data_IF_978541173804
#
_entry.id   IF_978541173804
#
_cell.length_a   1.000
_cell.length_b   1.000
_cell.length_c   1.000
_cell.angle_alpha   90.00
_cell.angle_beta   90.00
_cell.angle_gamma   90.00
#
_symmetry.space_group_name_H-M   'P 1'
#
loop_
_entity.id
_entity.type
_entity.pdbx_description
1 polymer ?
#
# COMPACT_ATOMS: atom_id res chain seq x y z
N UNK A 1 22.46 13.04 -14.11
CA UNK A 1 21.65 14.12 -13.42
C UNK A 1 20.41 13.76 -13.81
N UNK A 2 19.75 13.00 -14.79
CA UNK A 2 18.25 12.60 -14.12
C UNK A 2 18.18 11.31 -13.61
N UNK A 3 19.33 10.59 -13.83
CA UNK A 3 19.04 9.18 -13.03
C UNK A 3 18.93 9.59 -11.37
N UNK A 4 20.18 10.77 -11.05
CA UNK A 4 19.73 11.28 -9.51
C UNK A 4 18.78 12.33 -9.02
N UNK A 5 17.58 12.42 -9.87
CA UNK A 5 16.56 12.93 -9.86
C UNK A 5 17.03 14.41 -10.02
N UNK A 6 18.02 15.22 -10.48
CA UNK A 6 18.02 16.69 -11.08
C UNK A 6 17.31 17.17 -12.11
N UNK A 7 16.90 16.39 -12.87
CA UNK A 7 16.55 16.68 -14.67
C UNK A 7 14.84 15.95 -14.85
N UNK A 8 13.85 16.12 -14.93
CA UNK A 8 12.86 15.59 -15.77
C UNK A 8 13.28 14.87 -17.10
N UNK A 9 12.66 13.47 -16.64
CA UNK A 9 13.13 12.54 -17.92
C UNK A 9 11.93 11.12 -17.96
N UNK A 10 11.45 11.25 -19.45
CA UNK A 10 10.38 9.87 -19.35
C UNK A 10 10.77 8.74 -19.16
N UNK A 11 9.96 8.46 -18.33
CA UNK A 11 9.65 6.87 -18.27
C UNK A 11 8.47 6.36 -18.11
N UNK A 12 8.93 5.33 -18.58
CA UNK A 12 7.93 3.87 -18.78
C UNK A 12 6.85 4.10 -17.52
N UNK A 13 5.04 4.33 -18.18
CA UNK A 13 4.38 3.78 -16.97
C UNK A 13 4.70 2.91 -15.91
N UNK A 14 4.63 3.09 -15.06
CA UNK A 14 3.87 1.48 -14.02
C UNK A 14 3.32 0.35 -14.49
N UNK A 15 2.25 0.35 -15.68
CA UNK A 15 1.82 -0.28 -16.17
C UNK A 15 2.19 -1.24 -17.03
N UNK A 16 3.32 -0.34 -17.74
CA UNK A 16 4.11 -0.94 -19.00
C UNK A 16 4.69 -2.16 -17.96
N UNK A 17 5.35 -1.62 -16.70
CA UNK A 17 6.60 -2.18 -16.55
C UNK A 17 5.07 -3.82 -15.79
N UNK A 18 4.36 -3.65 -15.33
CA UNK A 18 3.65 -4.81 -15.03
C UNK A 18 3.72 -5.73 -16.16
N UNK A 19 2.83 -5.17 -17.66
CA UNK A 19 2.43 -5.83 -18.73
C UNK A 19 3.81 -6.97 -18.97
N UNK A 20 4.89 -6.04 -19.10
CA UNK A 20 6.19 -6.67 -19.07
C UNK A 20 6.37 -7.87 -18.55
N UNK A 21 5.65 -7.88 -17.45
CA UNK A 21 6.19 -9.36 -16.28
C UNK A 21 5.40 -10.10 -16.20
N UNK A 22 4.37 -10.15 -17.41
CA UNK A 22 3.29 -10.98 -17.64
C UNK A 22 1.93 -10.39 -16.04
N UNK A 23 1.94 -9.63 -15.52
CA UNK A 23 0.84 -9.04 -14.39
C UNK A 23 -0.31 -8.06 -15.13
N UNK A 24 -1.33 -8.83 -14.62
CA UNK A 24 -2.52 -8.90 -15.08
C UNK A 24 -3.40 -7.62 -14.79
N UNK A 25 -3.08 -7.36 -13.34
CA UNK A 25 -4.06 -6.30 -12.72
C UNK A 25 -3.81 -5.69 -11.82
N UNK A 26 -3.80 -4.92 -11.24
CA UNK A 26 -3.12 -4.37 -9.91
C UNK A 26 -4.77 -3.56 -9.12
N UNK A 27 -4.21 -2.68 -8.09
CA UNK A 27 -5.31 -2.02 -6.92
C UNK A 27 -4.90 -0.44 -6.77
N UNK A 28 -6.20 0.28 -7.42
CA UNK A 28 -6.04 1.52 -7.22
C UNK A 28 -7.04 2.62 -6.00
N UNK A 29 -6.56 3.57 -5.77
CA UNK A 29 -7.54 4.02 -4.72
C UNK A 29 -8.75 4.82 -6.08
N UNK A 30 -9.99 5.08 -5.72
CA UNK A 30 -10.99 5.99 -6.04
C UNK A 30 -10.90 6.93 -6.35
N UNK A 31 -9.89 8.08 -5.71
CA UNK A 31 -9.63 9.22 -6.07
C UNK A 31 -8.69 9.29 -7.37
N UNK A 32 -8.20 8.30 -7.42
CA UNK A 32 -7.27 8.30 -9.24
C UNK A 32 -8.31 7.59 -10.33
N UNK A 33 -9.29 6.80 -9.74
CA UNK A 33 -9.93 6.80 -11.06
C UNK A 33 -10.72 8.16 -11.03
N UNK A 34 -11.74 8.19 -10.39
CA UNK A 34 -13.31 9.84 -10.65
C UNK A 34 -12.71 10.82 -9.96
N UNK A 35 -11.63 11.13 -9.71
CA UNK A 35 -10.95 13.08 -9.33
C UNK A 35 -11.41 13.04 -7.96
N UNK A 36 -12.07 13.89 -7.58
CA UNK A 36 -12.51 14.71 -6.23
C UNK A 36 -11.50 14.63 -4.84
N UNK A 37 -11.83 14.88 -3.64
CA UNK A 37 -10.86 14.33 -2.44
C UNK A 37 -10.50 13.12 -2.32
N UNK A 38 -9.06 12.74 -1.77
CA UNK A 38 -8.79 11.58 -1.40
C UNK A 38 -9.75 11.19 0.07
N UNK A 39 -10.12 10.39 0.23
CA UNK A 39 -10.26 9.72 1.81
C UNK A 39 -9.09 8.54 2.55
N UNK A 40 -8.29 9.82 3.11
CA UNK A 40 -7.34 9.27 3.73
C UNK A 40 -7.42 8.05 4.92
N UNK A 41 -6.28 7.53 4.32
CA UNK A 41 -6.71 5.84 5.58
C UNK A 41 -5.70 6.53 6.81
N UNK A 42 -5.00 7.14 6.97
CA UNK A 42 -4.33 7.81 7.90
C UNK A 42 -4.41 8.93 9.11
N UNK A 43 -4.90 9.86 8.05
CA UNK A 43 -5.09 11.06 8.97
C UNK A 43 -5.72 10.82 10.29
N UNK A 44 -6.78 10.02 10.76
CA UNK A 44 -7.30 9.99 12.12
C UNK A 44 -6.27 8.49 13.21
N UNK A 45 -5.39 8.54 12.15
CA UNK A 45 -4.50 7.25 13.28
C UNK A 45 -2.89 8.12 13.59
N UNK A 46 -2.58 9.24 12.92
CA UNK A 46 -1.24 9.95 13.01
C UNK A 46 -1.18 11.35 12.81
N UNK A 47 -1.26 12.15 14.14
CA UNK A 47 -1.17 13.95 14.34
C UNK A 47 -0.35 14.41 13.45
N UNK A 48 0.63 13.76 13.24
CA UNK A 48 1.93 14.53 11.87
C UNK A 48 1.06 14.45 10.69
N UNK A 49 1.06 13.43 10.46
CA UNK A 49 0.30 13.69 9.41
C UNK A 49 -0.94 14.29 9.01
N UNK A 50 -1.72 15.01 9.78
CA UNK A 50 -2.71 15.82 9.69
C UNK A 50 -1.94 17.16 9.53
N UNK A 51 -0.91 17.89 10.04
CA UNK A 51 -0.20 18.64 9.72
C UNK A 51 0.54 18.96 8.54
N UNK A 52 1.25 17.17 8.38
CA UNK A 52 1.72 17.53 7.01
C UNK A 52 0.84 17.57 5.70
N UNK A 53 -0.30 16.81 5.94
CA UNK A 53 -1.45 17.46 5.33
C UNK A 53 -1.75 18.56 4.79
N UNK A 54 -2.32 19.30 6.30
CA UNK A 54 -2.12 21.16 5.63
C UNK A 54 -1.46 22.16 5.39
N UNK A 55 -0.48 21.37 5.31
CA UNK A 55 0.61 22.21 4.65
C UNK A 55 0.87 21.84 2.78
N UNK A 56 -0.05 20.73 2.62
CA UNK A 56 0.31 20.53 1.09
C UNK A 56 -1.50 20.20 0.39
N UNK A 57 -2.28 20.45 1.20
CA UNK A 57 -3.51 20.49 0.65
C UNK A 57 -3.76 21.45 -0.31
N UNK A 58 -3.09 23.03 0.22
CA UNK A 58 -3.36 23.94 -1.00
C UNK A 58 -2.56 24.25 -2.23
N UNK A 59 -1.28 23.01 -1.98
CA UNK A 59 -0.75 22.92 -3.47
C UNK A 59 -1.45 21.45 -4.19
N UNK A 60 -2.05 20.60 -4.11
CA UNK A 60 -2.86 19.95 -4.59
C UNK A 60 -3.58 19.96 -5.74
N UNK A 61 -4.00 20.32 -7.00
CA UNK A 61 -4.92 20.26 -7.87
C UNK A 61 -6.18 19.13 -7.55
N UNK A 62 -7.50 19.97 -7.02
CA UNK A 62 -8.44 19.78 -6.89
C UNK A 62 -9.29 18.90 -8.23
N UNK A 63 -9.16 17.49 -8.75
CA UNK A 63 -10.14 17.06 -10.06
C UNK A 63 -11.23 17.23 -9.82
N UNK A 64 -11.70 17.35 -10.70
CA UNK A 64 -13.54 17.42 -10.90
C UNK A 64 -13.46 15.88 -10.78
N UNK A 65 -14.79 15.96 -10.03
CA UNK A 65 -15.28 14.29 -10.38
C UNK A 65 -16.18 13.93 -11.63
N UNK A 66 -15.33 12.86 -11.94
CA UNK A 66 -15.73 12.15 -13.17
C UNK A 66 -17.07 11.18 -12.61
N UNK A 67 -18.26 11.33 -12.63
CA UNK A 67 -19.47 10.34 -12.38
C UNK A 67 -19.65 9.01 -13.49
N UNK A 68 -19.14 9.21 -14.26
CA UNK A 68 -19.28 7.89 -15.75
C UNK A 68 -18.45 6.86 -15.00
N UNK A 69 -17.25 7.33 -14.37
CA UNK A 69 -16.14 6.25 -13.74
C UNK A 69 -16.61 5.44 -12.78
N UNK A 70 -17.23 4.57 -12.72
CA UNK A 70 -17.96 4.02 -11.15
C UNK A 70 -16.67 2.77 -10.74
N UNK A 71 -16.55 2.85 -9.39
CA UNK A 71 -15.17 2.25 -8.47
C UNK A 71 -15.68 0.63 -8.89
N UNK A 72 -16.98 -0.21 -9.30
CA UNK A 72 -17.55 -0.88 -9.26
C UNK A 72 -17.48 -1.49 -10.73
N UNK A 73 -16.63 -1.08 -11.47
CA UNK A 73 -16.23 -1.50 -12.65
C UNK A 73 -15.17 -1.77 -12.24
N UNK A 74 -14.39 -2.45 -13.72
CA UNK A 74 -13.16 -3.13 -14.45
C UNK A 74 -12.73 -2.13 -15.34
N UNK A 75 -11.72 -1.35 -15.40
CA UNK A 75 -11.15 -0.80 -15.94
C UNK A 75 -9.94 -1.22 -16.55
N UNK A 76 -8.95 -0.94 -18.07
CA UNK A 76 -7.95 -1.16 -18.75
C UNK A 76 -7.18 -0.07 -18.60
N UNK A 77 -5.88 -0.02 -17.95
CA UNK A 77 -4.77 1.01 -18.15
C UNK A 77 -3.40 0.84 -19.22
N UNK A 78 -3.53 1.59 -20.01
CA UNK A 78 -2.18 1.62 -20.73
C UNK A 78 -1.24 3.01 -21.43
N UNK A 79 -0.41 3.23 -20.48
CA UNK A 79 0.56 4.60 -20.89
C UNK A 79 1.16 4.64 -22.40
N UNK A 80 1.22 3.05 -23.01
CA UNK A 80 1.50 2.97 -24.14
C UNK A 80 1.31 2.07 -25.24
N UNK A 81 -0.28 2.16 -25.72
CA UNK A 81 -1.63 1.08 -26.31
C UNK A 81 -0.73 0.31 -27.71
N UNK A 82 0.09 1.24 -28.24
CA UNK A 82 0.69 0.36 -29.32
C UNK A 82 1.84 -0.82 -29.23
N UNK A 83 2.54 -0.92 -27.73
CA UNK A 83 3.50 -1.59 -27.84
C UNK A 83 3.26 -2.64 -26.68
N UNK A 84 2.23 -2.56 -25.76
CA UNK A 84 2.22 -3.08 -24.46
C UNK A 84 0.47 -3.51 -24.34
N UNK A 85 0.60 -4.58 -23.97
CA UNK A 85 -0.77 -5.38 -23.38
C UNK A 85 -1.07 -4.51 -22.25
N UNK A 86 -2.74 -4.04 -22.39
CA UNK A 86 -3.30 -2.99 -21.43
C UNK A 86 -3.51 -3.69 -20.53
N UNK A 87 -3.35 -3.40 -18.83
CA UNK A 87 -3.11 -4.07 -17.33
C UNK A 87 -4.82 -3.57 -16.46
N UNK A 88 -5.09 -4.28 -15.74
CA UNK A 88 -6.75 -4.23 -15.33
C UNK A 88 -6.48 -3.25 -13.88
N UNK A 89 -7.57 -2.57 -13.91
CA UNK A 89 -7.46 -1.82 -12.58
C UNK A 89 -8.96 -2.40 -11.98
N UNK A 90 -8.52 -2.78 -10.46
CA UNK A 90 -9.50 -2.79 -9.80
C UNK A 90 -10.07 -1.39 -8.63
N UNK A 91 -10.79 -0.76 -8.50
CA UNK A 91 -10.49 0.56 -7.56
C UNK A 91 -11.51 0.12 -6.12
N UNK A 92 -10.69 0.80 -5.07
CA UNK A 92 -11.19 0.36 -3.37
C UNK A 92 -11.73 1.42 -3.43
N UNK A 93 -13.37 0.57 -2.98
CA UNK A 93 -14.74 0.95 -2.67
C UNK A 93 -14.09 1.88 -1.97
N UNK A 94 -15.28 3.15 -1.54
CA UNK A 94 -14.66 4.00 -0.16
C UNK A 94 -15.82 4.00 0.63
N UNK A 95 -17.11 3.27 0.72
CA UNK A 95 -17.91 3.28 1.43
C UNK A 95 -17.48 1.75 2.32
N UNK A 96 -17.01 0.91 2.05
CA UNK A 96 -16.52 -0.48 3.06
C UNK A 96 -15.39 -0.14 3.26
N UNK A 97 -14.33 1.05 2.62
CA UNK A 97 -12.99 1.42 3.11
C UNK A 97 -13.92 2.45 4.59
N UNK A 98 -14.33 3.18 4.49
CA UNK A 98 -14.78 4.28 5.65
C UNK A 98 -15.23 3.20 7.12
N UNK A 99 -16.26 2.62 6.29
CA UNK A 99 -16.57 1.89 7.38
C UNK A 99 -16.33 0.85 8.21
N UNK A 100 -14.94 0.38 7.86
CA UNK A 100 -14.30 -0.42 8.58
C UNK A 100 -12.92 0.70 8.89
N UNK A 101 -12.35 1.76 8.49
CA UNK A 101 -11.12 2.40 9.04
C UNK A 101 -11.55 3.64 9.26
N UNK A 102 -12.64 4.05 9.98
CA UNK A 102 -13.01 4.63 10.49
C UNK A 102 -12.77 4.73 12.07
N UNK A 103 -11.86 5.90 12.80
CA UNK A 103 -11.32 5.60 14.00
C UNK A 103 -12.89 6.11 14.93
N UNK A 104 -13.82 6.69 14.48
CA UNK A 104 -14.99 7.15 14.91
C UNK A 104 -16.12 6.37 14.39
N UNK A 105 -16.18 6.14 13.37
CA UNK A 105 -17.54 5.63 13.24
C UNK A 105 -17.54 3.80 13.01
N UNK A 106 -15.93 3.00 12.37
CA UNK A 106 -15.97 2.02 12.02
C UNK A 106 -16.07 1.14 13.01
N UNK A 107 -16.19 -0.52 12.51
CA UNK A 107 -16.35 -1.20 14.05
C UNK A 107 -15.00 -1.58 14.82
N UNK A 108 -14.08 -1.10 14.27
CA UNK A 108 -12.88 -1.41 15.36
C UNK A 108 -12.78 -0.26 16.29
N UNK A 109 -14.01 0.47 16.58
CA UNK A 109 -14.17 1.22 17.40
C UNK A 109 -15.19 1.10 18.53
N UNK A 110 -16.05 0.01 18.05
CA UNK A 110 -16.74 -0.73 19.02
C UNK A 110 -16.50 -0.77 20.63
N UNK A 111 -17.19 -0.22 21.33
CA UNK A 111 -17.40 -0.34 22.88
C UNK A 111 -16.65 -1.43 23.70
N UNK A 112 -17.11 -2.63 22.81
CA UNK A 112 -17.00 -4.03 23.43
C UNK A 112 -15.48 -4.95 22.67
N UNK A 113 -14.62 -3.96 21.45
CA UNK A 113 -13.71 -4.75 21.65
C UNK A 113 -12.54 -4.61 22.05
N UNK A 114 -11.48 -5.35 22.13
CA UNK A 114 -10.41 -4.89 22.70
C UNK A 114 -9.27 -4.10 22.54
N UNK A 115 -9.22 -3.22 23.38
CA UNK A 115 -8.58 -2.20 23.33
C UNK A 115 -7.05 -2.47 22.96
N UNK A 116 -6.86 -1.72 21.86
CA UNK A 116 -4.97 -1.90 21.52
C UNK A 116 -4.14 -1.65 22.00
N UNK A 117 -4.37 0.01 22.83
CA UNK A 117 -3.13 1.21 23.46
C UNK A 117 -3.49 0.75 24.64
N UNK A 118 -4.20 0.34 25.65
CA UNK A 118 -4.42 -0.25 26.79
C UNK A 118 -3.34 -1.43 27.15
N UNK A 119 -1.79 -1.62 27.74
CA UNK A 119 -1.06 -2.43 28.02
C UNK A 119 -0.86 -2.89 29.41
N UNK A 120 -1.38 -3.96 30.04
CA UNK A 120 -0.73 -4.16 31.42
C UNK A 120 0.79 -4.08 31.93
N UNK A 121 1.32 -3.57 32.50
CA UNK A 121 2.55 -4.18 32.96
C UNK A 121 2.46 -4.75 34.26
N UNK A 122 3.73 -6.01 34.57
CA UNK A 122 4.77 -6.29 33.02
C UNK A 122 4.03 -7.03 32.08
N UNK A 123 4.22 -7.90 30.95
CA UNK A 123 4.32 -8.31 29.90
C UNK A 123 3.27 -8.06 28.44
N UNK A 124 2.54 -6.93 28.81
CA UNK A 124 2.06 -5.88 27.60
C UNK A 124 0.71 -6.28 26.82
N UNK A 125 0.23 -7.48 28.05
CA UNK A 125 -1.08 -8.51 27.88
C UNK A 125 -2.31 -6.87 27.82
N UNK A 126 -3.23 -7.09 27.10
CA UNK A 126 -4.65 -6.62 26.40
C UNK A 126 -5.36 -6.73 27.72
N UNK A 127 -6.18 -6.26 28.40
CA UNK A 127 -6.95 -6.56 29.26
C UNK A 127 -8.83 -5.57 29.57
N UNK A 128 -8.55 -4.72 28.60
CA UNK A 128 -9.43 -3.62 28.56
C UNK A 128 -10.27 -3.21 26.87
N UNK A 129 -11.19 -3.02 27.13
CA UNK A 129 -12.40 -2.87 25.84
C UNK A 129 -12.25 -1.48 25.76
N UNK A 130 -12.51 -1.37 24.25
CA UNK A 130 -12.45 0.51 23.89
C UNK A 130 -13.25 1.06 24.91
N UNK A 131 -14.25 1.00 25.48
CA UNK A 131 -15.24 1.78 25.84
C UNK A 131 -16.06 2.46 25.25
N UNK A 132 -15.19 3.34 24.83
CA UNK A 132 -15.66 4.42 24.10
C UNK A 132 -14.37 5.17 23.00
N UNK A 133 -14.72 5.45 21.70
CA UNK A 133 -13.66 5.85 20.69
C UNK A 133 -13.18 6.87 21.33
N UNK A 134 -13.57 8.01 22.13
CA UNK A 134 -12.96 8.89 22.64
C UNK A 134 -12.72 8.76 24.00
N UNK A 135 -12.48 7.39 24.65
CA UNK A 135 -12.08 7.78 26.61
C UNK A 135 -10.53 7.51 26.89
N UNK A 136 -10.26 8.02 27.80
CA UNK A 136 -8.98 8.06 27.97
C UNK A 136 -8.85 6.45 28.34
N UNK A 137 -7.22 5.75 28.43
CA UNK A 137 -6.98 5.20 28.77
C UNK A 137 -7.23 4.47 30.58
N UNK A 138 -7.15 5.72 31.16
CA UNK A 138 -7.57 5.25 32.15
C UNK A 138 -9.44 5.01 32.68
N UNK A 139 -10.29 5.22 31.50
CA UNK A 139 -11.65 5.31 31.94
C UNK A 139 -11.99 4.28 30.89
N UNK A 140 -11.15 3.35 30.71
CA UNK A 140 -11.15 1.94 29.71
C UNK A 140 -11.50 0.63 30.29
N UNK A 141 -12.93 0.23 30.24
CA UNK A 141 -13.36 -0.81 31.08
C UNK A 141 -13.06 -2.27 30.84
N UNK A 142 -13.04 -3.36 31.62
CA UNK A 142 -12.35 -4.18 31.29
C UNK A 142 -13.27 -5.18 30.37
N UNK A 143 -12.19 -5.59 29.44
CA UNK A 143 -12.73 -6.84 28.49
C UNK A 143 -13.79 -8.07 28.45
N UNK A 144 -14.68 -8.03 28.34
CA UNK A 144 -15.57 -8.88 28.44
C UNK A 144 -15.97 -10.18 26.79
N UNK A 145 -15.19 -11.03 26.66
CA UNK A 145 -15.28 -11.60 25.38
C UNK A 145 -16.37 -12.28 24.95
N UNK A 146 -17.42 -12.44 25.78
CA UNK A 146 -18.52 -13.24 25.41
C UNK A 146 -19.32 -11.99 24.72
N UNK A 147 -19.25 -10.59 25.09
CA UNK A 147 -19.70 -9.23 24.87
C UNK A 147 -19.41 -8.70 23.21
N UNK A 148 -17.94 -9.30 23.00
CA UNK A 148 -17.29 -9.08 21.93
C UNK A 148 -17.70 -9.64 20.80
N UNK A 149 -18.37 -11.04 21.19
CA UNK A 149 -18.55 -12.47 20.09
C UNK A 149 -20.00 -11.59 19.88
N UNK A 150 -20.45 -10.97 20.77
CA UNK A 150 -22.60 -11.07 20.38
C UNK A 150 -22.16 -9.71 19.25
N UNK A 151 -21.11 -8.81 19.87
CA UNK A 151 -20.99 -7.54 18.59
C UNK A 151 -20.51 -8.13 17.06
N UNK A 152 -19.55 -8.98 16.92
CA UNK A 152 -19.16 -9.08 14.96
C UNK A 152 -20.15 -10.28 14.55
N UNK A 153 -21.12 -10.55 14.78
CA UNK A 153 -22.62 -10.82 13.83
C UNK A 153 -23.34 -9.87 13.54
N UNK A 154 -23.49 -8.61 14.21
CA UNK A 154 -24.34 -7.51 14.11
C UNK A 154 -22.87 -6.63 13.03
N UNK A 155 -21.96 -6.58 13.27
CA UNK A 155 -21.03 -5.61 12.59
C UNK A 155 -21.05 -6.11 10.98
N UNK A 156 -20.79 -7.96 11.12
CA UNK A 156 -20.78 -8.44 10.10
C UNK A 156 -21.82 -8.85 9.08
N UNK A 157 -23.26 -8.49 9.53
CA UNK A 157 -24.43 -8.59 8.65
C UNK A 157 -24.94 -7.06 8.14
N UNK A 158 -24.36 -5.90 9.55
CA UNK A 158 -24.25 -4.96 8.68
C UNK A 158 -23.25 -4.68 6.98
N UNK A 159 -22.12 -4.94 7.38
CA UNK A 159 -21.00 -4.99 6.61
C UNK A 159 -21.55 -5.46 4.84
N UNK A 160 -22.09 -6.78 5.40
CA UNK A 160 -22.94 -7.74 4.44
C UNK A 160 -24.26 -6.88 3.28
N UNK A 161 -24.68 -5.64 4.22
CA UNK A 161 -25.78 -5.27 3.77
C UNK A 161 -25.18 -4.46 3.09
N UNK A 162 -24.17 -3.38 3.31
CA UNK A 162 -23.46 -2.32 2.68
C UNK A 162 -23.13 -2.48 1.38
N UNK A 163 -22.47 -3.92 1.38
CA UNK A 163 -22.29 -4.33 0.10
C UNK A 163 -23.34 -4.77 -1.07
N UNK A 164 -23.99 -5.47 -0.23
CA UNK A 164 -25.27 -5.58 -1.07
C UNK A 164 -25.89 -4.62 -1.80
N UNK A 165 -26.38 -3.65 -0.77
CA UNK A 165 -26.83 -2.33 -0.94
C UNK A 165 -26.09 -1.35 -1.94
N UNK A 166 -25.12 -1.39 -1.72
CA UNK A 166 -24.06 -0.83 -2.85
C UNK A 166 -23.96 -1.22 -3.92
N UNK A 167 -23.46 -2.88 -4.19
CA UNK A 167 -23.97 -3.29 -5.47
C UNK A 167 -25.42 -3.59 -6.54
N UNK A 168 -26.33 -3.37 -5.54
CA UNK A 168 -27.86 -3.39 -5.57
C UNK A 168 -27.87 -1.91 -6.34
N UNK A 169 -27.50 -0.77 -5.58
CA UNK A 169 -27.87 0.74 -6.30
C UNK A 169 -26.67 0.88 -7.73
N UNK A 170 -25.68 0.26 -7.69
CA UNK A 170 -25.02 0.26 -9.22
C UNK A 170 -25.93 -0.82 -10.33
N UNK A 171 -26.11 -1.86 -9.82
CA UNK A 171 -27.02 -2.40 -10.68
C UNK A 171 -27.99 -1.54 -11.42
N UNK A 172 -28.80 -1.12 -10.16
CA UNK A 172 -30.21 -0.21 -11.18
C UNK A 172 -30.13 0.61 -11.65
N UNK A 173 -28.66 1.10 -11.18
CA UNK A 173 -28.38 2.79 -12.18
C UNK A 173 -27.76 2.04 -13.85
N UNK A 174 -26.66 1.05 -13.44
CA UNK A 174 -25.75 0.77 -15.21
C UNK A 174 -26.72 -0.67 -15.68
N UNK A 175 -27.46 -1.28 -15.12
CA UNK A 175 -27.73 -2.62 -15.55
C UNK A 175 -26.49 -4.13 -15.35
N UNK A 176 -25.56 -3.18 -15.33
CA UNK A 176 -24.56 -4.25 -15.10
C UNK A 176 -24.28 -4.60 -13.40
N UNK A 177 -23.82 -6.27 -13.54
CA UNK A 177 -23.60 -6.52 -12.26
C UNK A 177 -22.09 -6.02 -11.92
N UNK A 178 -22.14 -5.42 -11.08
CA UNK A 178 -20.99 -4.60 -10.22
C UNK A 178 -19.99 -5.39 -9.70
N UNK A 179 -18.41 -5.25 -9.18
CA UNK A 179 -17.63 -5.87 -8.45
C UNK A 179 -17.19 -4.92 -7.18
N UNK A 180 -17.21 -5.02 -6.33
CA UNK A 180 -16.78 -4.55 -4.86
C UNK A 180 -15.73 -4.58 -4.35
N UNK A 181 -14.38 -3.90 -4.54
CA UNK A 181 -13.08 -4.19 -3.76
C UNK A 181 -12.71 -3.44 -2.79
N UNK A 182 -12.51 -4.43 -1.82
CA UNK A 182 -12.54 -3.82 -0.34
C UNK A 182 -10.81 -3.92 0.52
N UNK A 183 -10.12 -3.37 -0.22
CA UNK A 183 -8.75 -3.78 0.22
C UNK A 183 -8.26 -2.98 1.70
N UNK A 184 -7.76 -3.93 2.45
CA UNK A 184 -7.44 -3.42 3.88
C UNK A 184 -6.19 -3.90 4.29
N UNK A 185 -5.04 -3.27 4.94
CA UNK A 185 -3.94 -4.17 5.72
C UNK A 185 -4.35 -5.10 6.64
N UNK A 186 -3.53 -5.98 6.41
CA UNK A 186 -4.08 -7.72 6.73
C UNK A 186 -3.70 -7.38 8.08
N UNK A 187 -2.43 -6.60 9.16
CA UNK A 187 -2.99 -6.59 10.38
C UNK A 187 -3.34 -5.83 11.00
N UNK A 188 -4.53 -4.99 10.43
CA UNK A 188 -6.07 -4.98 10.90
C UNK A 188 -6.85 -5.65 11.36
N UNK A 189 -6.82 -6.66 10.81
CA UNK A 189 -7.87 -8.35 11.77
C UNK A 189 -6.83 -8.92 12.56
N UNK A 190 -7.11 -8.74 13.76
CA UNK A 190 -6.40 -9.76 14.52
C UNK A 190 -5.03 -8.73 15.39
N UNK A 191 -4.28 -8.35 15.04
CA UNK A 191 -3.71 -7.04 15.59
C UNK A 191 -4.15 -5.79 16.40
N UNK A 192 -4.60 -5.03 14.95
CA UNK A 192 -5.05 -3.50 15.77
C UNK A 192 -6.43 -3.58 15.87
N UNK A 193 -7.33 -4.46 15.14
CA UNK A 193 -8.70 -5.14 15.79
C UNK A 193 -9.15 -6.14 15.86
N UNK A 194 -8.82 -6.74 17.13
CA UNK A 194 -8.54 -8.29 17.51
C UNK A 194 -9.75 -9.25 16.81
N UNK A 195 -10.71 -8.59 17.12
CA UNK A 195 -12.08 -9.37 16.25
C UNK A 195 -12.56 -9.52 15.21
N UNK A 196 -11.55 -8.83 14.11
CA UNK A 196 -11.55 -8.58 13.02
C UNK A 196 -11.46 -10.06 11.99
N UNK A 197 -10.31 -11.34 12.79
CA UNK A 197 -10.66 -12.23 11.96
C UNK A 197 -12.16 -13.10 12.06
N UNK A 198 -12.67 -13.13 13.39
CA UNK A 198 -14.10 -13.57 13.26
C UNK A 198 -14.83 -12.76 12.21
N UNK A 199 -14.55 -11.43 12.58
CA UNK A 199 -15.46 -10.68 11.54
C UNK A 199 -15.63 -11.21 10.40
N UNK A 200 -14.41 -11.34 9.54
CA UNK A 200 -14.04 -11.53 8.42
C UNK A 200 -14.69 -12.90 8.39
N UNK A 201 -14.38 -13.78 8.76
CA UNK A 201 -15.33 -15.31 8.87
C UNK A 201 -16.94 -15.14 9.17
N UNK A 202 -17.09 -14.23 9.55
CA UNK A 202 -19.13 -14.71 9.27
C UNK A 202 -19.19 -13.29 8.51
N UNK A 203 -18.58 -12.40 7.74
CA UNK A 203 -18.52 -11.82 6.47
C UNK A 203 -18.72 -12.86 5.15
N UNK A 204 -17.78 -13.71 5.46
CA UNK A 204 -18.09 -15.18 4.20
C UNK A 204 -19.04 -15.87 4.74
N UNK A 205 -19.29 -16.48 5.83
CA UNK A 205 -20.12 -17.40 6.11
C UNK A 205 -22.01 -16.70 5.40
N UNK A 206 -22.15 -15.57 5.56
CA UNK A 206 -23.68 -14.71 5.41
C UNK A 206 -23.27 -14.31 3.94
N UNK A 207 -22.57 -13.88 3.30
CA UNK A 207 -22.33 -13.86 1.70
C UNK A 207 -22.36 -15.29 1.25
N UNK A 208 -21.51 -16.65 1.86
CA UNK A 208 -22.31 -17.70 1.07
C UNK A 208 -23.77 -18.35 1.10
N UNK A 209 -24.02 -17.78 2.48
CA UNK A 209 -25.94 -18.19 2.12
C UNK A 209 -26.42 -17.57 1.57
N UNK A 210 -26.18 -16.74 0.16
CA UNK A 210 -26.95 -15.52 -0.07
C UNK A 210 -26.16 -16.01 -1.75
N UNK A 211 -27.38 -15.81 -2.46
CA UNK A 211 -27.20 -16.20 -4.15
C UNK A 211 -26.64 -14.62 -4.79
N UNK A 212 -26.68 -13.39 -3.76
CA UNK A 212 -26.84 -12.19 -4.80
C UNK A 212 -25.35 -11.59 -4.87
N UNK A 213 -24.82 -11.73 -4.30
CA UNK A 213 -23.45 -11.88 -4.17
C UNK A 213 -22.46 -13.02 -4.29
N UNK A 214 -21.54 -12.56 -4.83
CA UNK A 214 -20.41 -13.61 -5.24
C UNK A 214 -19.10 -13.47 -4.52
N UNK A 215 -17.98 -14.11 -3.63
CA UNK A 215 -17.10 -13.84 -2.99
C UNK A 215 -16.25 -14.57 -4.45
N UNK A 216 -15.04 -13.75 -5.01
CA UNK A 216 -14.54 -14.33 -5.81
C UNK A 216 -12.89 -13.65 -5.77
N UNK A 217 -11.83 -14.29 -6.45
CA UNK A 217 -11.16 -13.74 -6.27
C UNK A 217 -10.94 -13.15 -7.73
N UNK A 218 -9.90 -11.90 -7.69
CA UNK A 218 -9.53 -10.97 -8.70
C UNK A 218 -9.44 -11.33 -10.33
N UNK A 219 -8.69 -12.32 -10.03
CA UNK A 219 -8.40 -13.21 -11.40
C UNK A 219 -9.37 -13.63 -11.98
N UNK A 220 -9.94 -14.43 -11.55
CA UNK A 220 -11.64 -14.89 -11.67
C UNK A 220 -12.36 -14.26 -12.48
N UNK A 221 -12.73 -13.05 -11.48
CA UNK A 221 -13.25 -12.21 -11.93
C UNK A 221 -13.00 -11.41 -13.44
N UNK A 222 -11.25 -11.16 -13.44
CA UNK A 222 -11.05 -10.41 -14.47
C UNK A 222 -11.32 -11.40 -15.75
N UNK A 223 -11.25 -12.86 -15.85
CA UNK A 223 -11.66 -13.81 -16.76
C UNK A 223 -12.91 -13.61 -17.14
N UNK A 224 -13.76 -13.68 -16.18
CA UNK A 224 -15.26 -13.79 -16.33
C UNK A 224 -15.80 -12.08 -17.34
N UNK A 225 -15.45 -11.16 -16.09
CA UNK A 225 -15.82 -10.01 -17.06
C UNK A 225 -15.00 -9.20 -18.37
N UNK A 226 -14.25 -9.66 -18.66
CA UNK A 226 -12.87 -9.03 -20.02
C UNK A 226 -13.59 -8.14 -20.01
N UNK A 227 -12.98 -7.42 -19.46
CA UNK A 227 -13.25 -5.50 -19.70
C UNK A 227 -12.37 -4.93 -21.05
N UNK A 228 -12.99 -4.01 -21.53
CA UNK A 228 -12.48 -3.59 -23.20
C UNK A 228 -12.25 -2.20 -23.00
N UNK A 229 -12.81 -1.46 -21.69
CA UNK A 229 -12.82 0.20 -21.66
C UNK A 229 -11.27 0.69 -21.13
N UNK A 230 -10.81 0.97 -21.94
CA UNK A 230 -9.19 1.53 -22.29
C UNK A 230 -9.15 3.13 -21.55
N UNK A 231 -8.50 3.45 -19.94
CA UNK A 231 -8.68 5.05 -19.28
C UNK A 231 -6.71 5.10 -19.44
N UNK A 232 -7.06 6.50 -19.29
CA UNK A 232 -5.42 6.96 -18.37
C UNK A 232 -5.92 7.08 -16.40
N UNK A 233 -5.16 6.98 -15.98
CA UNK A 233 -5.29 7.12 -14.47
C UNK A 233 -3.81 7.89 -14.93
N UNK A 234 -4.30 9.49 -13.42
CA UNK A 234 -3.15 10.23 -12.83
C UNK A 234 -2.45 9.22 -12.28
N UNK A 235 -1.11 9.83 -11.74
CA UNK A 235 -0.09 10.09 -11.01
C UNK A 235 -0.65 9.85 -9.65
N UNK A 236 -0.70 8.86 -8.08
CA UNK A 236 -0.57 9.27 -7.13
C UNK A 236 -0.79 7.98 -6.10
N UNK A 237 -1.55 7.99 -4.97
CA UNK A 237 -1.15 6.55 -4.05
C UNK A 237 -3.05 6.65 -3.28
N UNK A 238 -2.37 5.53 -2.35
CA UNK A 238 -3.98 5.07 -1.64
C UNK A 238 -3.38 5.95 -0.14
N UNK A 239 -2.42 6.50 0.07
CA UNK A 239 -2.00 7.28 0.90
C UNK A 239 -2.20 8.40 1.29
N UNK A 240 -2.18 8.99 2.47
CA UNK A 240 -2.79 10.46 2.83
C UNK A 240 -3.00 11.19 1.15
N UNK A 241 -4.43 12.15 1.01
CA UNK A 241 -4.03 13.12 0.17
C UNK A 241 -4.00 12.22 -1.58
N UNK A 242 -3.95 11.12 -1.47
CA UNK A 242 -3.69 10.50 -2.60
C UNK A 242 -2.77 10.76 -3.84
N UNK A 243 -1.26 10.93 -3.04
CA UNK A 243 -0.25 11.97 -3.77
C UNK A 243 0.96 11.02 -3.02
N UNK A 244 1.88 11.68 -3.16
CA UNK A 244 3.13 11.50 -2.79
C UNK A 244 4.19 11.73 -1.60
N UNK A 245 3.41 12.93 -0.88
CA UNK A 245 4.09 13.62 0.10
C UNK A 245 4.17 12.99 1.36
N UNK A 246 3.58 11.44 1.65
CA UNK A 246 4.03 10.64 2.59
C UNK A 246 5.21 10.50 2.59
N UNK A 247 5.57 9.68 1.53
CA UNK A 247 7.35 9.57 1.18
C UNK A 247 8.21 10.44 0.15
N UNK A 248 7.48 11.45 0.16
CA UNK A 248 8.53 12.61 -0.51
C UNK A 248 7.98 14.47 -0.06
N UNK A 249 8.59 14.42 1.04
CA UNK A 249 8.94 15.75 1.99
C UNK A 249 9.52 16.04 2.06
N UNK A 250 9.78 17.54 2.98
CA UNK A 250 11.39 17.76 3.57
C UNK A 250 11.93 16.87 4.06
N UNK A 251 11.35 16.20 5.09
CA UNK A 251 11.64 15.27 6.32
C UNK A 251 12.30 13.84 5.63
N UNK A 252 11.92 13.85 4.10
CA UNK A 252 11.96 12.38 3.78
C UNK A 252 13.18 12.82 2.26
N UNK A 253 13.16 14.28 2.22
CA UNK A 253 14.03 14.67 0.72
C UNK A 253 15.34 13.59 0.97
N UNK A 254 16.27 13.82 1.75
CA UNK A 254 17.63 13.41 2.11
C UNK A 254 18.11 11.92 1.99
N UNK A 255 16.74 11.11 1.93
CA UNK A 255 16.41 9.68 1.40
C UNK A 255 17.38 9.57 0.37
N UNK A 256 16.53 10.40 -0.71
CA UNK A 256 16.28 9.50 -2.10
C UNK A 256 17.78 9.53 -2.82
N UNK A 257 18.34 11.06 -2.77
CA UNK A 257 19.58 11.18 -3.26
C UNK A 257 20.91 9.74 -3.07
N UNK A 258 20.60 9.12 -1.95
CA UNK A 258 21.36 8.11 -1.40
C UNK A 258 20.79 6.61 -2.01
N UNK A 259 19.15 6.28 -2.28
CA UNK A 259 18.55 5.46 -3.02
C UNK A 259 18.75 5.77 -4.76
N UNK A 260 18.61 6.76 -5.29
CA UNK A 260 19.32 6.90 -6.57
C UNK A 260 20.80 6.97 -7.16
N UNK A 261 21.57 7.45 -6.10
CA UNK A 261 23.57 7.06 -6.10
C UNK A 261 23.32 5.52 -6.41
N UNK A 262 22.59 5.11 -4.89
CA UNK A 262 23.14 2.98 -4.77
C UNK A 262 22.09 2.79 -6.32
N UNK A 263 21.23 3.10 -6.83
CA UNK A 263 20.43 1.95 -8.11
C UNK A 263 21.67 2.46 -8.89
N UNK A 264 21.62 3.44 -9.33
CA UNK A 264 22.67 3.74 -10.39
C UNK A 264 24.16 3.08 -10.61
N UNK A 265 24.77 3.10 -9.27
CA UNK A 265 26.09 2.32 -8.95
C UNK A 265 26.12 1.01 -9.58
N UNK A 266 25.36 0.28 -8.85
CA UNK A 266 24.90 -1.07 -9.34
C UNK A 266 24.15 -1.61 -11.05
N UNK A 267 23.50 -0.44 -11.34
CA UNK A 267 23.44 -0.85 -12.93
C UNK A 267 24.44 -0.15 -13.24
N UNK A 268 25.21 0.87 -13.13
CA UNK A 268 26.19 1.07 -13.96
C UNK A 268 27.62 -0.20 -14.06
N UNK A 269 27.24 -0.90 -13.16
CA UNK A 269 28.79 -1.96 -12.58
C UNK A 269 28.14 -3.19 -13.40
N UNK A 270 26.94 -3.45 -12.78
CA UNK A 270 26.80 -4.47 -14.10
C UNK A 270 26.14 -4.72 -15.65
N UNK A 271 26.34 -3.05 -15.69
CA UNK A 271 26.31 -3.00 -17.64
C UNK A 271 28.11 -3.05 -18.30
N UNK A 272 29.15 -3.20 -17.36
CA UNK A 272 30.52 -3.38 -17.63
C UNK A 272 30.81 -4.48 -16.93
N UNK A 273 30.70 -4.88 -16.62
CA UNK A 273 31.12 -6.41 -15.64
C UNK A 273 30.50 -7.39 -16.27
N UNK A 274 31.00 -8.60 -17.05
CA UNK A 274 30.39 -10.19 -16.98
C UNK A 274 30.52 -10.65 -15.35
N UNK A 275 29.84 -10.28 -14.56
CA UNK A 275 29.54 -10.97 -13.12
C UNK A 275 29.97 -12.39 -13.24
N UNK A 276 28.83 -12.92 -14.08
CA UNK A 276 28.32 -14.56 -13.98
C UNK A 276 29.56 -15.37 -13.94
N UNK A 277 30.66 -14.26 -14.64
CA UNK A 277 31.86 -15.35 -14.89
C UNK A 277 32.56 -15.52 -13.53
N UNK A 278 32.17 -14.67 -12.46
CA UNK A 278 32.78 -15.02 -11.34
C UNK A 278 31.99 -15.04 -10.34
N UNK A 279 31.50 -16.53 -9.44
CA UNK A 279 30.76 -16.63 -8.71
C UNK A 279 31.02 -15.95 -7.49
N UNK A 280 32.14 -15.71 -6.36
CA UNK A 280 32.69 -14.64 -5.78
C UNK A 280 31.90 -13.39 -6.21
N UNK A 281 32.06 -12.77 -7.27
CA UNK A 281 31.52 -11.52 -7.19
C UNK A 281 29.90 -11.76 -7.32
N UNK A 282 29.45 -12.51 -8.31
CA UNK A 282 28.22 -12.85 -8.38
C UNK A 282 27.65 -13.08 -6.52
N UNK A 283 27.64 -13.89 -6.16
CA UNK A 283 27.19 -13.57 -4.55
C UNK A 283 27.55 -12.46 -3.65
N UNK A 284 28.70 -11.84 -4.20
CA UNK A 284 28.69 -10.29 -3.29
C UNK A 284 27.87 -9.00 -3.94
N UNK A 285 27.59 -9.29 -5.10
CA UNK A 285 26.28 -8.85 -5.99
C UNK A 285 24.67 -8.99 -5.85
N UNK A 286 24.94 -10.05 -5.25
CA UNK A 286 23.55 -11.00 -4.82
C UNK A 286 23.15 -10.25 -3.66
N UNK A 287 24.25 -9.72 -2.39
CA UNK A 287 24.45 -9.52 -1.54
C UNK A 287 23.83 -7.62 -1.58
N UNK A 288 24.69 -7.04 -2.54
CA UNK A 288 24.38 -6.16 -2.42
C UNK A 288 23.18 -5.58 -2.96
N UNK A 289 22.65 -6.05 -4.13
CA UNK A 289 21.01 -5.54 -4.72
C UNK A 289 20.29 -6.32 -3.44
N UNK A 290 20.60 -6.83 -2.14
CA UNK A 290 19.00 -7.38 -1.26
C UNK A 290 19.21 -5.72 -0.60
N UNK A 291 20.46 -5.45 -0.53
CA UNK A 291 20.89 -4.16 0.42
C UNK A 291 20.17 -2.60 0.02
N UNK A 292 20.75 -2.93 -1.67
CA UNK A 292 19.69 -1.89 -2.16
C UNK A 292 18.15 -2.18 -2.12
N UNK A 293 17.49 -3.21 -2.22
CA UNK A 293 16.09 -3.22 -1.75
C UNK A 293 15.63 -3.81 -0.53
N UNK A 294 16.35 -3.63 0.12
CA UNK A 294 16.20 -3.43 1.71
C UNK A 294 16.14 -1.33 2.02
N UNK A 295 16.80 -0.69 1.25
CA UNK A 295 17.07 0.37 1.99
C UNK A 295 15.97 1.12 0.52
N UNK A 296 15.77 0.41 -0.81
CA UNK A 296 14.26 0.89 -1.31
C UNK A 296 13.23 0.81 -0.77
N UNK A 297 12.69 0.11 0.75
CA UNK A 297 11.75 0.18 1.39
C UNK A 297 11.19 1.28 1.47
N UNK A 298 9.56 1.73 1.21
CA UNK A 298 8.94 2.61 1.53
C UNK A 298 8.97 3.15 2.59
N UNK A 299 8.59 1.73 3.49
CA UNK A 299 8.38 1.99 5.38
C UNK A 299 9.52 2.89 6.37
N UNK A 300 10.64 3.46 5.02
CA UNK A 300 11.08 4.22 6.01
C UNK A 300 10.70 5.39 5.69
N UNK A 301 10.69 5.67 4.77
CA UNK A 301 10.29 7.43 5.06
C UNK A 301 8.67 7.39 5.29
N UNK A 302 7.96 6.24 5.52
CA UNK A 302 6.40 6.65 6.21
C UNK A 302 7.03 6.79 7.71
N UNK A 303 7.81 5.92 8.11
CA UNK A 303 8.14 5.95 9.32
C UNK A 303 8.41 7.22 10.11
N UNK A 304 9.35 7.80 8.87
CA UNK A 304 9.83 9.53 9.59
C UNK A 304 8.84 10.35 9.37
N UNK A 305 8.15 10.13 8.65
CA UNK A 305 6.79 11.26 8.11
C UNK A 305 5.52 11.13 9.26
N UNK A 306 4.82 10.04 9.67
CA UNK A 306 4.45 9.39 10.44
C UNK A 306 5.09 9.61 12.09
N UNK A 307 6.37 10.31 12.16
CA UNK A 307 7.14 10.01 13.16
C UNK A 307 6.50 8.38 14.38
N UNK A 308 5.95 7.91 13.86
CA UNK A 308 5.78 6.50 14.45
C UNK A 308 7.24 5.77 15.08
N UNK A 309 8.45 5.55 14.18
CA UNK A 309 9.69 5.40 14.81
C UNK A 309 11.39 5.65 13.85
N UNK A 310 10.91 7.07 13.93
CA UNK A 310 11.96 8.37 13.45
C UNK A 310 13.68 7.44 12.98
N UNK A 311 13.73 7.39 14.51
CA UNK A 311 15.32 7.43 14.80
C UNK A 311 15.71 6.36 14.21
N UNK A 312 14.48 4.70 14.11
CA UNK A 312 14.85 3.26 13.47
C UNK A 312 15.10 3.83 12.26
N UNK A 313 13.99 3.92 11.57
CA UNK A 313 14.01 4.34 10.31
C UNK A 313 15.39 5.40 9.49
N UNK A 314 15.72 6.34 10.13
CA UNK A 314 16.80 7.03 9.69
C UNK A 314 18.25 6.12 9.88
N UNK A 315 18.43 5.23 10.79
CA UNK A 315 19.61 4.33 11.11
C UNK A 315 19.38 3.49 9.96
N UNK A 316 18.27 3.11 9.98
CA UNK A 316 18.25 1.61 8.69
C UNK A 316 18.65 2.42 7.51
N UNK A 317 18.01 3.14 7.13
CA UNK A 317 18.66 3.80 5.55
C UNK A 317 19.83 4.18 5.75
N UNK A 318 20.47 4.20 6.83
CA UNK A 318 21.74 4.67 6.52
C UNK A 318 22.72 3.46 6.38
N UNK A 319 22.36 2.38 7.60
CA UNK A 319 22.64 1.26 7.53
C UNK A 319 23.10 0.32 6.51
N UNK A 320 21.81 0.69 5.85
CA UNK A 320 21.78 -0.13 4.24
C UNK A 320 22.31 0.26 3.60
N UNK A 321 22.58 1.66 3.29
CA UNK A 321 23.53 2.44 2.52
C UNK A 321 24.96 2.49 2.49
N UNK A 322 25.44 2.27 3.86
CA UNK A 322 26.70 2.14 3.91
C UNK A 322 26.81 0.39 3.62
N UNK A 323 26.67 -0.50 3.98
CA UNK A 323 26.82 -2.19 3.46
C UNK A 323 26.38 -2.01 2.18
N UNK A 324 25.38 -1.61 1.51
CA UNK A 324 25.43 -2.03 -0.22
C UNK A 324 27.04 -1.13 -0.53
N UNK A 325 27.11 0.27 -0.29
CA UNK A 325 28.88 0.86 -0.72
C UNK A 325 30.01 -0.22 -0.01
N UNK A 326 29.52 -0.31 0.93
CA UNK A 326 31.00 -1.42 1.21
C UNK A 326 30.99 -2.83 0.40
N UNK A 327 29.96 -3.49 0.34
CA UNK A 327 30.20 -4.45 -1.04
C UNK A 327 30.22 -4.12 -2.42
N UNK A 328 29.97 -3.14 -2.88
CA UNK A 328 30.01 -2.46 -4.05
C UNK A 328 31.53 -1.98 -4.24
N UNK A 329 31.99 -1.80 -3.22
CA UNK A 329 34.06 -1.38 -3.28
C UNK A 329 34.35 -2.96 -3.01
N UNK A 330 33.84 -4.08 -2.42
CA UNK A 330 34.74 -5.25 -2.47
C UNK A 330 34.15 -5.59 -4.31
N UNK A 331 33.13 -5.73 -4.81
CA UNK A 331 32.42 -6.30 -5.99
C UNK A 331 33.96 -5.07 -7.15
N UNK A 332 33.92 -3.92 -7.05
CA UNK A 332 35.07 -3.33 -7.21
C UNK A 332 36.35 -3.49 -7.90
N UNK A 333 36.99 -4.52 -6.34
CA UNK A 333 37.78 -5.17 -5.83
C UNK A 333 38.16 -6.54 -6.85
N UNK A 334 37.38 -7.79 -6.45
CA UNK A 334 37.12 -8.83 -7.54
C UNK A 334 36.77 -8.28 -8.99
N UNK A 335 36.40 -7.35 -9.53
CA UNK A 335 36.31 -7.17 -10.74
C UNK A 335 37.98 -6.67 -11.78
N UNK A 336 38.07 -5.75 -10.64
CA UNK A 336 40.16 -5.58 -11.11
C UNK A 336 40.97 -6.23 -11.10
N UNK A 337 40.86 -7.52 -10.07
CA UNK A 337 41.35 -8.22 -10.21
C UNK A 337 41.77 -9.59 -11.19
N UNK A 338 40.34 -9.82 -12.14
CA UNK A 338 39.71 -10.33 -13.40
C UNK A 338 40.52 -9.61 -14.61
N UNK A 339 40.45 -8.27 -14.54
CA UNK A 339 41.07 -6.98 -15.76
C UNK A 339 42.58 -6.97 -15.54
N UNK A 340 43.46 -7.53 -14.58
CA UNK A 340 44.88 -7.90 -14.43
C UNK A 340 45.19 -9.45 -14.49
N UNK A 341 44.21 -10.32 -14.29
CA UNK A 341 44.47 -11.55 -14.88
C UNK A 341 44.37 -11.36 -16.25
N UNK A 342 43.54 -11.59 -17.00
CA UNK A 342 43.42 -11.25 -18.48
C UNK A 342 44.16 -10.68 -19.54
N UNK A 343 45.04 -9.69 -18.87
CA UNK A 343 46.06 -8.64 -19.54
C UNK A 343 47.25 -9.24 -19.09
N UNK A 344 47.29 -10.26 -18.52
CA UNK A 344 48.75 -10.76 -18.61
C UNK A 344 48.93 -12.10 -19.43
N UNK A 345 47.75 -12.75 -19.90
CA UNK A 345 47.64 -13.37 -20.90
C UNK A 345 47.43 -12.95 -22.04
#
# INVERSE_FOLDING_TARGET
>A
DSVLGKTPRLRKGVDEILSENGIEYFFVDSVLLRGGKAIGVYLDRFEALKRLWAQYEKEMPLREVDEEKSPYEIYLVSSNPEVKKPVAIFTRDPKTGLQVWSGEWGYPGDGWYLDFHKKHFPGGHRYWRVTTANSDLADKQEYHPEQAKERVPENASHFVQLIKDTLHEHYQKTGIPGVLTAPFDAELFGHWWFEGPEFLKQVMILLQQQDEVVLSHAAEVLDLKKPKQVITIPEGSWGEGGYHYIWLNEDTSWTWPHIYHDEKRLIDFLNQVDYKANPQLEEVLKQAARELMLLQASDWQFLISTWAARDYAELRITEHHNDFNRLMNIADNLSKFIISLLAYD
#
